data_IF_643459129600
#
_entry.id   IF_643459129600
#
_cell.length_a   1.000
_cell.length_b   1.000
_cell.length_c   1.000
_cell.angle_alpha   90.00
_cell.angle_beta   90.00
_cell.angle_gamma   90.00
#
_symmetry.space_group_name_H-M   'P 1'
#
loop_
_entity.id
_entity.type
_entity.pdbx_description
1 polymer ?
#
# COMPACT_ATOMS: atom_id res chain seq x y z
N UNK A 1 11.82 -15.95 13.93
CA UNK A 1 11.34 -14.55 12.81
C UNK A 1 12.20 -14.63 11.96
N UNK A 2 11.43 -14.57 10.51
CA UNK A 2 11.56 -14.18 9.58
C UNK A 2 12.06 -12.67 9.68
N UNK A 3 12.82 -12.21 8.80
CA UNK A 3 13.21 -10.45 8.17
C UNK A 3 12.25 -10.75 7.51
N UNK A 4 11.77 -9.15 7.60
CA UNK A 4 10.75 -8.74 6.67
C UNK A 4 11.15 -7.14 6.15
N UNK A 5 11.01 -7.16 4.73
CA UNK A 5 11.45 -5.99 4.15
C UNK A 5 10.76 -4.70 4.72
N UNK A 6 11.83 -3.72 5.03
CA UNK A 6 11.44 -2.67 5.45
C UNK A 6 10.58 -1.45 4.08
N UNK A 7 9.01 -1.17 4.56
CA UNK A 7 8.71 -0.15 3.71
C UNK A 7 9.28 1.15 3.22
N UNK A 8 9.12 1.91 1.82
CA UNK A 8 10.05 2.66 1.55
C UNK A 8 8.95 4.29 1.73
N UNK A 9 9.91 5.26 2.02
CA UNK A 9 9.84 6.59 2.68
C UNK A 9 8.03 6.89 1.63
N UNK A 10 7.26 7.45 2.00
CA UNK A 10 5.90 7.56 1.13
C UNK A 10 5.11 6.80 1.11
N UNK A 11 5.11 5.25 1.41
CA UNK A 11 4.56 3.92 0.88
C UNK A 11 3.09 4.52 1.90
N UNK A 12 2.03 4.84 1.27
CA UNK A 12 1.23 4.59 1.96
C UNK A 12 0.62 3.38 2.95
N UNK A 13 0.09 3.90 4.43
CA UNK A 13 -0.19 3.75 5.35
C UNK A 13 -1.01 2.53 5.42
N UNK A 14 -2.30 2.45 4.54
CA UNK A 14 -3.30 1.67 3.98
C UNK A 14 -2.79 0.46 3.80
N UNK A 15 -1.70 0.79 2.57
CA UNK A 15 -0.92 -0.14 2.21
C UNK A 15 0.05 -1.20 2.95
N UNK A 16 0.71 -0.45 4.03
CA UNK A 16 1.46 -0.77 4.76
C UNK A 16 1.01 -1.93 6.08
N UNK A 17 -0.86 -1.51 6.28
CA UNK A 17 -1.59 -2.07 7.41
C UNK A 17 -1.58 -3.14 5.91
N UNK A 18 -1.98 -3.40 5.06
CA UNK A 18 -2.06 -4.62 4.57
C UNK A 18 -1.47 -5.34 4.66
N UNK A 19 -0.34 -4.96 3.70
CA UNK A 19 0.96 -5.86 3.60
C UNK A 19 1.42 -6.91 4.89
N UNK A 20 1.59 -5.83 6.21
CA UNK A 20 1.47 -6.44 8.03
C UNK A 20 0.68 -7.43 7.76
N UNK A 21 -0.80 -7.27 7.06
CA UNK A 21 -1.77 -8.56 7.57
C UNK A 21 -1.62 -9.76 6.62
N UNK A 22 -1.19 -9.52 4.99
CA UNK A 22 -0.46 -10.40 4.57
C UNK A 22 0.82 -11.17 5.24
N UNK A 23 1.55 -10.38 5.79
CA UNK A 23 2.93 -11.12 6.41
C UNK A 23 2.82 -11.62 7.38
N UNK A 24 1.44 -11.64 8.01
CA UNK A 24 1.13 -12.20 9.44
C UNK A 24 1.80 -13.21 10.00
N UNK A 25 2.66 -13.95 11.14
CA UNK A 25 3.20 -14.97 11.12
C UNK A 25 2.03 -15.98 11.55
N UNK A 26 1.02 -15.80 12.34
CA UNK A 26 -0.33 -16.65 12.08
C UNK A 26 -1.38 -16.88 10.90
N UNK A 27 -1.19 -18.16 9.90
CA UNK A 27 -2.07 -17.76 8.82
C UNK A 27 -3.28 -17.50 8.95
N UNK A 28 -3.51 -17.52 10.38
CA UNK A 28 -5.33 -17.40 10.20
C UNK A 28 -5.43 -15.99 10.23
N UNK A 29 -4.73 -14.98 10.56
CA UNK A 29 -4.20 -13.44 10.82
C UNK A 29 -4.58 -13.01 9.00
N UNK A 30 -4.11 -13.89 8.44
CA UNK A 30 -3.66 -13.77 6.59
C UNK A 30 -4.70 -13.03 5.93
N UNK A 31 -5.01 -12.37 5.31
CA UNK A 31 -6.35 -11.72 4.33
C UNK A 31 -6.56 -13.01 3.47
N UNK A 32 -7.40 -13.48 3.00
CA UNK A 32 -7.77 -14.48 1.60
C UNK A 32 -7.15 -13.45 0.20
N UNK A 33 -6.70 -14.09 -0.81
CA UNK A 33 -6.33 -13.66 -1.87
C UNK A 33 -7.65 -12.58 -2.54
N UNK A 34 -8.78 -13.02 -2.09
CA UNK A 34 -10.29 -12.41 -2.59
C UNK A 34 -10.52 -11.53 -1.89
N UNK A 35 -9.81 -11.28 -0.61
CA UNK A 35 -10.21 -9.76 0.87
C UNK A 35 -9.21 -8.88 -0.29
N UNK A 36 -7.52 -9.53 -0.44
CA UNK A 36 -6.87 -8.71 -0.82
C UNK A 36 -7.06 -7.71 -2.34
N UNK A 37 -7.71 -8.85 -3.32
CA UNK A 37 -8.45 -8.23 -4.62
C UNK A 37 -9.14 -7.49 -4.38
N UNK A 38 -10.30 -7.58 -3.31
CA UNK A 38 -11.26 -6.34 -3.00
C UNK A 38 -10.99 -5.00 -2.83
N UNK A 39 -9.70 -5.26 -1.89
CA UNK A 39 -8.92 -3.98 -1.01
C UNK A 39 -8.12 -3.24 -2.51
N UNK A 40 -7.52 -3.87 -3.18
CA UNK A 40 -6.93 -3.29 -4.41
C UNK A 40 -8.07 -3.07 -5.57
N UNK A 41 -9.14 -3.55 -6.05
CA UNK A 41 -10.03 -2.88 -6.72
C UNK A 41 -10.96 -1.74 -6.25
N UNK A 42 -11.11 -1.62 -4.88
CA UNK A 42 -11.31 -0.53 -4.09
C UNK A 42 -10.88 0.67 -4.16
N UNK A 43 -9.51 0.05 -3.84
CA UNK A 43 -8.68 1.82 -4.05
C UNK A 43 -8.45 2.01 -5.47
N UNK A 44 -8.07 1.15 -6.51
CA UNK A 44 -8.89 1.40 -7.99
C UNK A 44 -10.00 2.23 -8.44
N UNK A 45 -10.65 1.74 -7.53
CA UNK A 45 -12.11 2.50 -8.25
C UNK A 45 -11.61 4.20 -7.59
N UNK A 46 -11.62 4.31 -6.17
CA UNK A 46 -10.98 5.85 -6.01
C UNK A 46 -10.15 6.48 -5.99
N UNK A 47 -9.12 5.67 -6.97
CA UNK A 47 -8.39 6.46 -7.58
C UNK A 47 -8.67 6.92 -8.92
N UNK A 48 -10.08 6.18 -9.69
CA UNK A 48 -10.18 6.66 -10.83
C UNK A 48 -11.60 7.80 -10.64
N UNK A 49 -11.90 8.12 -9.40
CA UNK A 49 -13.04 8.91 -9.25
C UNK A 49 -12.27 10.56 -9.28
N UNK A 50 -13.18 11.00 -9.77
CA UNK A 50 -13.06 12.71 -9.05
C UNK A 50 -12.97 12.94 -7.57
N UNK A 51 -12.64 13.74 -7.17
CA UNK A 51 -12.34 14.23 -5.69
C UNK A 51 -13.85 14.35 -5.07
N UNK A 52 -14.75 15.28 -5.86
CA UNK A 52 -16.05 15.48 -5.36
C UNK A 52 -17.22 14.50 -5.58
N UNK A 53 -16.74 13.12 -5.78
CA UNK A 53 -17.52 11.94 -6.16
C UNK A 53 -17.19 11.31 -4.88
N UNK A 54 -16.03 11.50 -4.00
CA UNK A 54 -15.33 10.71 -2.95
C UNK A 54 -15.98 11.20 -1.52
N UNK A 55 -16.45 10.52 -0.93
CA UNK A 55 -16.39 10.67 0.67
C UNK A 55 -14.97 11.07 1.83
N UNK A 56 -15.03 11.42 2.17
CA UNK A 56 -13.79 12.00 3.43
C UNK A 56 -12.72 11.29 3.54
N UNK A 57 -13.27 9.82 3.74
CA UNK A 57 -11.89 9.15 3.71
C UNK A 57 -11.45 8.21 2.69
N UNK A 58 -12.39 8.24 1.44
CA UNK A 58 -12.36 7.82 -0.19
C UNK A 58 -10.78 9.14 -0.46
N UNK A 59 -11.26 10.12 -0.19
CA UNK A 59 -10.38 11.67 -0.34
C UNK A 59 -8.96 11.31 0.20
N UNK A 60 -8.96 10.71 1.92
CA UNK A 60 -7.93 10.83 2.69
C UNK A 60 -6.64 9.48 1.84
N UNK A 61 -7.44 8.10 1.32
CA UNK A 61 -6.82 7.41 0.80
C UNK A 61 -6.16 7.85 -0.55
N UNK A 62 -6.95 8.49 -1.12
CA UNK A 62 -6.66 9.12 -2.89
C UNK A 62 -5.54 9.90 -3.06
N UNK A 63 -5.88 10.77 -1.85
CA UNK A 63 -4.20 11.93 -1.56
C UNK A 63 -3.26 11.08 -1.06
N UNK A 64 -3.46 10.17 -0.23
CA UNK A 64 -2.02 9.44 0.53
C UNK A 64 -1.31 8.92 -1.05
N UNK A 65 -1.77 8.01 -1.76
CA UNK A 65 -1.18 7.50 -3.04
C UNK A 65 -0.68 8.27 -4.33
N UNK A 66 -1.51 9.31 -4.29
CA UNK A 66 -0.93 10.68 -5.26
C UNK A 66 -0.42 11.13 -4.30
N UNK A 67 0.01 11.62 -2.93
CA UNK A 67 1.54 12.02 -2.10
C UNK A 67 2.51 10.90 -2.65
N UNK A 68 2.14 9.42 -2.73
CA UNK A 68 3.38 8.94 -2.93
C UNK A 68 4.18 8.57 -3.92
N UNK A 69 3.03 8.94 -4.84
CA UNK A 69 3.41 9.12 -6.13
C UNK A 69 4.23 10.00 -6.97
N UNK A 70 4.37 10.95 -6.27
CA UNK A 70 5.16 12.74 -5.98
C UNK A 70 6.61 12.32 -5.17
N UNK A 71 6.56 11.26 -4.84
CA UNK A 71 7.74 11.34 -3.55
C UNK A 71 8.44 9.79 -4.92
N UNK A 72 7.97 8.61 -5.18
CA UNK A 72 8.46 8.21 -6.40
C UNK A 72 9.87 8.40 -6.84
N UNK A 73 9.38 9.64 -7.88
CA UNK A 73 10.93 9.93 -8.49
C UNK A 73 11.74 10.38 -7.95
N UNK A 74 12.08 10.68 -6.59
CA UNK A 74 12.67 11.44 -5.75
C UNK A 74 13.62 10.49 -4.62
N UNK A 75 12.72 9.21 -4.46
CA UNK A 75 13.59 8.17 -4.02
C UNK A 75 14.09 7.19 -5.18
N UNK A 76 15.70 7.52 -5.20
CA UNK A 76 16.56 6.91 -5.80
C UNK A 76 16.48 5.82 -5.55
N UNK A 77 16.16 4.85 -6.79
CA UNK A 77 16.15 3.21 -6.39
C UNK A 77 17.80 2.92 -5.79
N UNK A 78 17.70 2.79 -4.57
CA UNK A 78 18.78 2.12 -3.63
C UNK A 78 18.71 0.49 -4.16
N UNK A 79 19.96 0.08 -5.76
CA UNK A 79 19.63 -1.13 -5.86
C UNK A 79 21.00 -1.47 -4.17
N UNK A 80 20.08 -1.63 -3.49
CA UNK A 80 20.77 -2.74 -2.14
C UNK A 80 20.72 -4.15 -3.78
N UNK A 81 21.82 -3.99 -3.64
CA UNK A 81 22.30 -5.07 -3.90
C UNK A 81 22.13 -5.74 -2.85
N UNK A 82 21.07 -7.32 -2.90
CA UNK A 82 21.34 -8.57 -2.01
C UNK A 82 22.18 -9.11 -2.57
N UNK A 83 23.63 -8.79 -2.14
CA UNK A 83 24.84 -9.30 -1.92
C UNK A 83 24.30 -10.86 -0.55
N UNK A 84 24.03 -11.53 -0.91
CA UNK A 84 24.46 -12.93 -0.13
C UNK A 84 23.43 -13.57 -1.25
#
# INVERSE_FOLDING_TARGET
DGLRPEFAAGTPDCYIQLANQCMDKDPLKRPTAKEVYKKFQEWKIILNKSIEELDQNQTKIQNKFLNADEIIPTIRPTQKQHQD
#
